data_IF_293248978492
#
_entry.id   IF_293248978492
#
_cell.length_a   1.000
_cell.length_b   1.000
_cell.length_c   1.000
_cell.angle_alpha   90.00
_cell.angle_beta   90.00
_cell.angle_gamma   90.00
#
_symmetry.space_group_name_H-M   'P 1'
#
loop_
_entity.id
_entity.type
_entity.pdbx_description
1 polymer ?
#
# COMPACT_ATOMS: atom_id res chain seq x y z
N UNK A 1 1.85 24.17 28.56
CA UNK A 1 1.34 23.12 28.38
C UNK A 1 1.88 22.81 26.48
N UNK A 2 2.22 22.33 26.38
CA UNK A 2 3.61 22.35 25.34
C UNK A 2 3.35 20.53 25.07
N UNK A 3 2.34 20.27 24.53
CA UNK A 3 2.31 18.28 24.09
C UNK A 3 1.80 18.05 22.62
N UNK A 4 1.76 18.99 22.30
CA UNK A 4 0.55 18.62 20.60
C UNK A 4 1.41 17.94 19.64
N UNK A 5 3.37 18.33 19.88
CA UNK A 5 3.99 18.03 18.45
C UNK A 5 4.03 16.66 18.50
N UNK A 6 4.62 16.01 19.75
CA UNK A 6 5.14 14.33 20.00
C UNK A 6 3.60 13.54 19.81
N UNK A 7 2.34 14.14 20.61
CA UNK A 7 1.48 13.12 20.24
C UNK A 7 1.48 13.11 18.98
N UNK A 8 0.86 13.99 18.54
CA UNK A 8 0.60 14.00 17.00
C UNK A 8 1.35 13.09 15.47
N UNK A 9 2.56 12.93 15.82
CA UNK A 9 3.80 12.17 15.22
C UNK A 9 3.68 10.67 15.21
N UNK A 10 3.59 10.58 17.04
CA UNK A 10 3.15 8.84 17.27
C UNK A 10 2.18 8.29 16.34
N UNK A 11 1.33 9.11 16.37
CA UNK A 11 -0.15 9.19 15.76
C UNK A 11 0.41 9.19 14.60
N UNK A 12 1.26 9.41 13.42
CA UNK A 12 1.05 9.19 12.16
C UNK A 12 1.94 8.46 11.68
N UNK A 13 3.10 8.08 12.53
CA UNK A 13 3.63 6.60 12.66
C UNK A 13 3.05 5.74 12.83
N UNK A 14 1.89 5.37 13.90
CA UNK A 14 1.15 4.43 13.55
C UNK A 14 0.68 4.24 12.51
N UNK A 15 -0.20 5.54 12.19
CA UNK A 15 -1.17 4.82 10.82
C UNK A 15 -0.15 4.63 9.76
N UNK A 16 0.82 4.89 9.61
CA UNK A 16 1.86 4.69 9.07
C UNK A 16 2.41 3.04 8.94
N UNK A 17 2.42 2.48 9.64
CA UNK A 17 2.59 0.94 10.33
C UNK A 17 1.03 -0.16 9.73
N UNK A 18 0.02 0.93 10.50
CA UNK A 18 -1.13 0.39 10.14
C UNK A 18 -1.38 -0.05 8.86
N UNK A 19 -1.43 1.66 7.59
CA UNK A 19 -1.52 1.03 6.54
C UNK A 19 -0.31 0.38 6.12
N UNK A 20 0.68 -0.05 5.87
CA UNK A 20 1.26 -0.89 5.81
C UNK A 20 1.00 -2.13 5.65
N UNK A 21 0.91 -2.17 7.40
CA UNK A 21 0.13 -4.28 7.23
C UNK A 21 -0.88 -4.06 6.60
N UNK A 22 -2.23 -3.35 6.49
CA UNK A 22 -3.03 -3.30 6.15
C UNK A 22 -2.93 -3.28 4.65
N UNK A 23 -2.15 -2.97 4.29
CA UNK A 23 -2.18 -3.52 2.42
C UNK A 23 -1.44 -4.48 1.92
N UNK A 24 -0.82 -4.69 2.78
CA UNK A 24 0.15 -6.40 2.54
C UNK A 24 -1.29 -7.06 2.93
N UNK A 25 -1.94 -7.35 4.09
CA UNK A 25 -3.01 -8.20 3.99
C UNK A 25 -3.56 -7.82 2.76
N UNK A 26 -4.21 -6.70 2.38
CA UNK A 26 -4.85 -6.79 1.31
C UNK A 26 -3.88 -7.30 -0.43
N UNK A 27 -3.17 -7.38 -0.23
CA UNK A 27 -2.24 -8.03 -1.75
C UNK A 27 -2.33 -9.16 -1.37
N UNK A 28 -1.95 -10.07 -0.09
CA UNK A 28 -2.09 -11.17 0.23
C UNK A 28 -3.42 -11.95 -0.31
N UNK A 29 -4.79 -11.29 0.48
CA UNK A 29 -5.97 -11.43 -0.32
C UNK A 29 -6.15 -11.56 -1.93
N UNK A 30 -5.67 -10.39 -2.37
CA UNK A 30 -5.31 -9.95 -4.22
C UNK A 30 -4.53 -11.19 -4.34
N UNK A 31 -3.96 -11.87 -3.83
CA UNK A 31 -3.24 -13.22 -4.85
C UNK A 31 -4.14 -14.27 -4.29
N UNK A 32 -4.58 -14.36 -3.01
CA UNK A 32 -5.56 -15.48 -3.06
C UNK A 32 -6.97 -15.82 -4.10
N UNK A 33 -7.22 -14.73 -4.24
CA UNK A 33 -8.76 -14.18 -5.45
C UNK A 33 -7.80 -14.66 -6.61
N UNK A 34 -6.88 -14.45 -7.06
CA UNK A 34 -6.15 -14.54 -8.30
C UNK A 34 -5.98 -16.10 -8.35
N UNK A 35 -5.03 -16.65 -7.48
CA UNK A 35 -5.04 -18.25 -7.78
C UNK A 35 -6.67 -18.90 -7.87
N UNK A 36 -7.65 -18.49 -7.23
CA UNK A 36 -9.15 -18.58 -7.43
C UNK A 36 -9.39 -18.21 -9.12
N UNK A 37 -9.11 -17.45 -9.65
CA UNK A 37 -9.34 -17.67 -10.77
C UNK A 37 -8.73 -17.85 -11.77
N UNK A 38 -7.38 -18.28 -11.83
CA UNK A 38 -6.54 -18.81 -12.42
C UNK A 38 -6.93 -20.21 -12.26
N UNK A 39 -6.94 -21.21 -11.13
CA UNK A 39 -7.94 -22.21 -11.44
C UNK A 39 -9.20 -22.62 -12.17
N UNK A 40 -10.23 -21.73 -11.90
CA UNK A 40 -11.51 -21.29 -12.62
C UNK A 40 -11.59 -21.35 -13.91
N UNK A 41 -10.40 -20.86 -14.64
CA UNK A 41 -10.05 -20.64 -16.20
C UNK A 41 -9.42 -22.03 -16.37
N UNK A 42 -8.74 -22.44 -16.01
CA UNK A 42 -8.37 -23.60 -15.83
C UNK A 42 -9.43 -24.91 -16.16
N UNK A 43 -10.11 -24.72 -15.18
CA UNK A 43 -11.29 -25.66 -15.07
C UNK A 43 -12.20 -25.45 -16.49
N UNK A 44 -12.54 -24.46 -16.26
CA UNK A 44 -13.40 -24.10 -17.93
C UNK A 44 -12.59 -24.63 -19.08
N UNK A 45 -11.21 -24.25 -19.24
CA UNK A 45 -10.54 -25.22 -20.16
C UNK A 45 -10.79 -26.29 -20.13
N UNK A 46 -10.79 -27.46 -19.29
CA UNK A 46 -11.24 -28.53 -19.58
C UNK A 46 -12.23 -28.96 -19.61
N UNK A 47 -13.30 -27.92 -19.32
CA UNK A 47 -14.71 -28.18 -19.57
C UNK A 47 -14.90 -27.83 -21.01
N UNK A 48 -14.00 -27.06 -21.99
CA UNK A 48 -14.53 -26.74 -23.09
C UNK A 48 -13.65 -27.32 -24.16
N UNK A 49 -12.71 -28.56 -23.76
CA UNK A 49 -11.47 -29.04 -24.34
C UNK A 49 -12.98 -30.70 -24.28
N UNK A 50 -11.92 -32.03 -25.28
CA UNK A 50 -12.21 -33.26 -25.82
C UNK A 50 -13.20 -33.22 -24.79
N UNK A 51 -13.07 -33.54 -23.30
CA UNK A 51 -13.53 -34.24 -22.36
C UNK A 51 -15.36 -34.21 -22.30
N UNK A 52 -15.87 -33.17 -23.15
CA UNK A 52 -17.03 -32.89 -22.99
C UNK A 52 -17.56 -34.42 -23.89
N UNK A 53 -17.57 -34.96 -24.03
CA UNK A 53 -17.86 -36.80 -24.46
C UNK A 53 -18.79 -36.86 -23.72
N UNK A 54 -18.22 -36.59 -22.30
CA UNK A 54 -19.63 -36.90 -21.11
C UNK A 54 -20.76 -35.38 -20.93
N UNK A 55 -20.31 -34.67 -21.03
CA UNK A 55 -21.49 -33.24 -20.85
C UNK A 55 -22.08 -33.61 -22.12
N UNK A 56 -21.61 -33.81 -23.02
CA UNK A 56 -22.39 -33.61 -24.51
C UNK A 56 -23.79 -34.50 -24.80
N UNK A 57 -23.54 -35.23 -23.78
CA UNK A 57 -24.79 -35.88 -23.65
C UNK A 57 -25.87 -35.73 -22.94
N UNK A 58 -25.95 -34.48 -21.84
CA UNK A 58 -26.86 -33.83 -21.57
C UNK A 58 -26.43 -32.48 -21.54
N UNK A 59 -27.18 -31.39 -22.65
CA UNK A 59 -27.15 -30.30 -22.76
C UNK A 59 -27.34 -29.45 -21.92
N UNK A 60 -28.52 -29.93 -20.83
CA UNK A 60 -29.09 -29.08 -19.49
C UNK A 60 -27.86 -28.58 -18.81
N UNK A 61 -27.47 -30.01 -18.49
CA UNK A 61 -26.25 -30.19 -16.97
C UNK A 61 -25.09 -29.02 -17.53
N UNK A 62 -24.97 -29.26 -18.62
CA UNK A 62 -23.77 -28.45 -19.59
C UNK A 62 -24.24 -26.55 -19.33
N UNK A 63 -25.27 -26.77 -19.57
CA UNK A 63 -25.52 -25.26 -19.51
C UNK A 63 -25.79 -24.37 -18.53
N UNK A 64 -26.11 -25.51 -17.01
CA UNK A 64 -26.36 -25.10 -15.82
C UNK A 64 -24.39 -24.88 -15.09
N UNK A 65 -23.74 -25.89 -15.56
CA UNK A 65 -22.44 -26.10 -15.05
C UNK A 65 -21.39 -24.59 -15.44
N UNK A 66 -21.81 -24.27 -16.72
CA UNK A 66 -21.19 -22.90 -17.46
C UNK A 66 -21.95 -21.62 -17.13
N UNK A 67 -22.96 -21.70 -16.31
CA UNK A 67 -23.90 -20.86 -16.19
C UNK A 67 -23.22 -20.50 -14.10
N UNK A 68 -23.17 -21.71 -13.87
CA UNK A 68 -22.56 -21.72 -12.28
C UNK A 68 -21.32 -21.08 -12.22
N UNK A 69 -20.54 -21.62 -13.54
CA UNK A 69 -19.11 -21.09 -13.55
C UNK A 69 -19.23 -19.90 -13.71
N UNK A 70 -19.67 -18.88 -14.49
CA UNK A 70 -19.27 -17.35 -15.24
C UNK A 70 -20.20 -16.75 -13.48
N UNK A 71 -21.28 -17.47 -13.27
CA UNK A 71 -21.43 -16.33 -12.24
C UNK A 71 -20.21 -16.17 -10.73
N UNK A 72 -19.86 -17.41 -10.68
CA UNK A 72 -18.58 -17.28 -9.73
C UNK A 72 -17.48 -16.35 -10.42
N UNK A 73 -16.92 -16.55 -11.34
CA UNK A 73 -16.00 -15.74 -12.31
C UNK A 73 -16.63 -14.18 -11.79
N UNK A 74 -18.00 -13.76 -12.15
CA UNK A 74 -18.08 -12.14 -12.01
C UNK A 74 -17.82 -11.95 -10.93
N UNK A 75 -18.65 -13.30 -9.63
CA UNK A 75 -18.29 -12.73 -8.72
C UNK A 75 -17.21 -12.55 -7.74
N UNK A 76 -16.08 -13.24 -8.33
CA UNK A 76 -14.54 -12.82 -7.99
C UNK A 76 -14.14 -11.80 -8.22
N UNK A 77 -14.30 -11.36 -9.89
CA UNK A 77 -13.62 -10.13 -10.52
C UNK A 77 -14.39 -9.12 -9.31
N UNK A 78 -15.85 -9.01 -9.47
CA UNK A 78 -16.38 -7.89 -8.34
C UNK A 78 -15.66 -7.77 -7.11
N UNK A 79 -15.13 -8.57 -6.33
CA UNK A 79 -14.12 -9.13 -5.08
C UNK A 79 -12.83 -8.50 -5.58
N UNK A 80 -12.20 -8.99 -6.14
CA UNK A 80 -11.15 -7.65 -6.83
C UNK A 80 -11.15 -6.94 -7.20
N UNK A 81 -12.39 -6.22 -7.54
CA UNK A 81 -12.89 -4.42 -7.47
C UNK A 81 -12.98 -4.06 -6.71
N UNK A 82 -13.88 -4.29 -5.53
CA UNK A 82 -13.68 -3.65 -4.27
C UNK A 82 -12.66 -3.71 -3.91
N UNK A 83 -11.87 -4.73 -3.37
CA UNK A 83 -10.33 -4.68 -2.75
C UNK A 83 -9.08 -4.10 -3.51
N UNK A 84 -9.72 -3.37 -4.62
CA UNK A 84 -8.38 -2.74 -5.37
C UNK A 84 -9.08 -1.43 -5.19
N UNK A 85 -10.38 -0.96 -4.86
CA UNK A 85 -10.58 -0.09 -4.48
C UNK A 85 -10.18 0.43 -2.93
N UNK A 86 -10.30 -0.35 -2.21
CA UNK A 86 -9.48 -0.50 -1.06
C UNK A 86 -8.08 -0.55 -0.73
N UNK A 87 -7.46 -0.30 -1.26
CA UNK A 87 -6.00 -0.32 -1.86
C UNK A 87 -5.45 0.68 -2.20
N UNK A 88 -6.46 1.42 -3.57
CA UNK A 88 -6.69 2.39 -3.76
C UNK A 88 -6.22 3.65 -2.52
N UNK A 89 -7.58 3.39 -1.40
CA UNK A 89 -7.41 4.23 -0.63
C UNK A 89 -6.53 4.51 0.23
N UNK A 90 -5.79 2.73 0.91
CA UNK A 90 -4.90 2.60 1.69
C UNK A 90 -3.49 3.38 1.25
N UNK A 91 -3.24 3.08 -0.24
CA UNK A 91 -2.18 3.57 -0.55
C UNK A 91 -1.98 5.66 -0.72
N UNK A 92 -3.23 5.86 -0.39
CA UNK A 92 -3.78 7.62 -0.71
C UNK A 92 -3.51 8.32 0.50
N UNK A 93 -3.92 7.36 1.48
CA UNK A 93 -3.49 7.64 3.28
C UNK A 93 -2.01 7.18 3.62
N UNK A 94 -1.38 6.47 2.85
CA UNK A 94 0.16 6.17 3.28
C UNK A 94 0.50 7.37 2.88
N UNK A 95 0.28 8.03 1.42
CA UNK A 95 0.65 8.95 1.02
C UNK A 95 0.59 10.53 2.25
N UNK A 96 -0.23 10.81 2.37
CA UNK A 96 -1.28 11.60 3.35
C UNK A 96 0.01 11.89 4.68
N UNK A 97 -0.33 10.54 5.30
CA UNK A 97 0.80 10.22 6.22
C UNK A 97 2.20 10.21 6.06
N UNK A 98 2.82 10.02 4.87
CA UNK A 98 4.08 10.43 4.64
C UNK A 98 4.49 11.62 4.50
N UNK A 99 3.73 12.44 3.38
CA UNK A 99 3.43 13.97 3.44
C UNK A 99 4.01 14.85 4.75
N UNK A 100 2.82 14.56 5.70
CA UNK A 100 2.36 14.57 7.26
C UNK A 100 3.83 14.59 7.62
N UNK A 101 4.65 13.89 7.64
CA UNK A 101 6.07 13.64 8.41
C UNK A 101 7.05 14.23 7.99
N UNK A 102 7.00 14.31 6.14
CA UNK A 102 8.13 15.58 5.97
C UNK A 102 7.43 16.85 6.34
N UNK A 103 6.56 17.32 6.43
CA UNK A 103 6.08 18.59 6.89
C UNK A 103 6.74 18.86 8.60
N UNK A 104 6.41 18.16 9.58
CA UNK A 104 7.01 17.78 10.86
C UNK A 104 8.14 17.46 10.61
N UNK A 105 9.11 17.16 9.70
CA UNK A 105 10.48 17.04 9.92
C UNK A 105 11.16 18.49 9.59
N UNK A 106 10.74 19.07 8.15
CA UNK A 106 10.64 20.46 7.88
C UNK A 106 10.75 21.56 8.97
N UNK A 107 9.50 21.66 9.58
CA UNK A 107 9.13 22.64 10.57
C UNK A 107 10.25 22.43 11.99
N UNK A 108 10.98 21.32 12.24
CA UNK A 108 11.51 21.01 13.28
C UNK A 108 13.04 21.43 12.71
N UNK A 109 13.72 21.58 11.37
CA UNK A 109 15.22 21.99 11.20
C UNK A 109 14.67 23.30 10.44
N UNK A 110 13.50 23.86 10.66
CA UNK A 110 13.21 25.13 10.32
C UNK A 110 13.36 26.18 12.24
N UNK A 111 13.10 25.22 12.79
CA UNK A 111 13.08 26.38 14.74
C UNK A 111 14.81 26.10 14.78
N UNK A 112 15.38 24.74 14.30
CA UNK A 112 16.57 25.00 15.08
C UNK A 112 17.53 25.77 13.99
N UNK A 113 17.56 25.87 12.99
CA UNK A 113 17.66 26.97 11.81
C UNK A 113 17.82 28.73 12.48
N UNK A 114 16.56 28.94 13.28
CA UNK A 114 16.23 30.19 13.66
C UNK A 114 17.25 30.68 14.85
N UNK A 115 17.17 29.72 15.57
CA UNK A 115 17.83 29.92 16.79
C UNK A 115 19.09 30.04 16.84
N UNK A 116 20.20 29.74 16.04
CA UNK A 116 21.35 29.78 15.41
C UNK A 116 21.67 31.41 14.57
N UNK A 117 20.56 32.09 14.35
CA UNK A 117 20.80 33.42 13.74
C UNK A 117 20.84 34.25 14.15
N UNK A 118 20.51 34.74 15.69
CA UNK A 118 20.53 35.92 16.47
C UNK A 118 21.32 36.26 16.66
N UNK A 119 22.10 37.46 16.31
CA UNK A 119 23.29 38.10 16.42
C UNK A 119 23.03 38.48 18.03
N UNK A 120 23.94 38.34 19.13
CA UNK A 120 24.14 38.37 20.26
C UNK A 120 24.23 40.29 20.49
N UNK A 121 22.80 40.95 20.75
CA UNK A 121 22.39 41.94 21.35
C UNK A 121 22.65 41.94 22.50
N UNK A 122 23.38 42.19 23.88
CA UNK A 122 23.42 42.22 24.84
C UNK A 122 21.98 43.63 25.45
N UNK A 123 21.35 42.74 26.39
CA UNK A 123 20.72 43.84 27.09
C UNK A 123 19.71 42.80 28.08
N UNK A 124 19.80 42.66 29.19
CA UNK A 124 19.22 42.09 29.89
C UNK A 124 17.57 41.85 30.25
N UNK A 125 16.80 40.60 30.16
CA UNK A 125 16.32 39.70 30.97
C UNK A 125 15.81 38.59 30.90
N UNK A 126 16.43 37.50 32.14
CA UNK A 126 16.28 36.31 32.49
C UNK A 126 15.25 36.14 32.58
N UNK A 127 14.12 36.05 31.85
CA UNK A 127 12.85 35.58 31.89
C UNK A 127 12.26 34.79 30.69
N UNK A 128 13.00 35.32 29.61
CA UNK A 128 11.91 34.83 28.28
C UNK A 128 12.95 33.60 27.77
N UNK A 129 13.91 33.13 28.52
CA UNK A 129 14.68 32.36 27.77
C UNK A 129 14.63 31.55 27.73
N UNK A 130 13.25 31.15 29.09
CA UNK A 130 12.75 29.65 29.73
C UNK A 130 11.67 28.96 28.11
N UNK A 131 11.01 30.14 28.14
CA UNK A 131 9.76 29.32 27.05
C UNK A 131 10.39 28.84 25.50
N UNK A 132 11.19 30.09 25.42
CA UNK A 132 11.91 29.78 23.78
C UNK A 132 12.65 28.20 23.84
N UNK A 133 13.15 27.79 24.86
CA UNK A 133 13.62 26.70 25.11
C UNK A 133 12.75 25.25 25.09
N UNK A 134 11.28 25.39 24.88
CA UNK A 134 10.34 24.54 25.33
C UNK A 134 9.53 23.93 24.08
N UNK A 135 9.93 24.08 22.75
CA UNK A 135 9.67 24.34 21.94
C UNK A 135 11.03 23.67 20.71
N UNK A 136 12.26 23.86 21.33
CA UNK A 136 12.36 22.44 20.00
C UNK A 136 12.68 21.36 19.94
N UNK A 137 12.26 20.93 19.24
CA UNK A 137 11.85 19.52 18.78
C UNK A 137 13.23 19.01 19.31
N UNK A 138 13.81 17.95 19.48
CA UNK A 138 15.20 17.28 19.54
C UNK A 138 15.15 17.16 17.97
N UNK A 139 16.97 17.55 18.54
CA UNK A 139 17.16 17.60 16.88
C UNK A 139 17.52 15.63 16.06
N UNK A 140 17.30 14.51 17.31
CA UNK A 140 17.48 13.80 16.87
C UNK A 140 16.12 13.02 16.20
N UNK A 141 14.97 13.79 16.81
CA UNK A 141 13.06 13.28 16.55
C UNK A 141 12.92 13.71 15.07
N UNK A 142 13.98 15.11 15.02
CA UNK A 142 13.77 15.93 13.46
C UNK A 142 14.54 14.55 12.25
N UNK A 143 15.91 14.42 12.56
CA UNK A 143 16.40 13.53 11.48
C UNK A 143 16.29 12.44 11.34
N UNK A 144 15.18 11.55 12.69
CA UNK A 144 14.91 9.98 12.51
C UNK A 144 13.71 10.29 11.65
N UNK A 145 12.39 11.68 11.54
CA UNK A 145 11.29 11.86 10.97
C UNK A 145 12.09 11.75 9.68
N UNK A 146 12.92 12.74 9.17
CA UNK A 146 13.24 13.17 7.72
C UNK A 146 13.91 11.23 7.20
N UNK A 147 14.55 10.40 8.07
CA UNK A 147 14.92 8.78 7.38
C UNK A 147 13.95 8.19 7.63
N UNK A 148 12.37 8.33 8.04
CA UNK A 148 11.39 7.73 7.80
C UNK A 148 10.84 8.01 6.41
N UNK A 149 10.48 9.35 6.80
CA UNK A 149 9.84 9.86 5.25
C UNK A 149 10.75 9.64 4.00
N UNK A 150 11.90 9.60 4.23
CA UNK A 150 12.93 9.24 2.92
C UNK A 150 12.56 7.66 2.71
N UNK A 151 12.53 7.11 3.71
CA UNK A 151 12.11 5.34 3.79
C UNK A 151 10.87 5.16 3.34
N UNK A 152 9.82 5.81 3.50
CA UNK A 152 8.65 5.95 3.37
C UNK A 152 8.09 5.98 2.01
N UNK A 153 8.77 7.33 1.60
CA UNK A 153 8.41 7.71 0.23
C UNK A 153 8.52 6.95 -1.29
N UNK A 154 9.64 6.11 -1.10
CA UNK A 154 9.99 5.28 -2.35
C UNK A 154 9.14 4.22 -2.26
N UNK A 155 8.69 3.23 -1.03
CA UNK A 155 7.59 2.55 -0.78
C UNK A 155 6.15 2.94 -1.29
N UNK A 156 5.82 4.24 -0.90
CA UNK A 156 4.37 4.43 -1.14
C UNK A 156 4.44 5.14 -2.89
N UNK A 157 5.16 5.48 -3.21
CA UNK A 157 5.40 5.50 -4.68
C UNK A 157 5.51 4.01 -5.55
N UNK A 158 5.90 3.26 -4.81
CA UNK A 158 5.94 1.92 -5.85
C UNK A 158 4.32 1.45 -5.96
N UNK A 159 3.76 1.50 -3.98
CA UNK A 159 2.65 0.75 -4.37
C UNK A 159 1.57 1.78 -4.98
N UNK A 160 1.77 2.95 -5.45
CA UNK A 160 0.89 3.58 -5.74
C UNK A 160 0.73 3.58 -7.53
N UNK A 161 2.49 3.15 -8.27
CA UNK A 161 2.54 2.53 -9.49
C UNK A 161 2.09 1.32 -9.48
N UNK A 162 1.93 0.23 -8.44
CA UNK A 162 1.77 -0.73 -8.33
C UNK A 162 0.16 -0.99 -8.69
N UNK A 163 -0.57 -0.06 -8.18
CA UNK A 163 -2.40 0.05 -7.93
C UNK A 163 -2.67 0.37 -9.32
N UNK A 164 -2.11 1.64 -9.94
CA UNK A 164 -2.27 2.12 -11.17
C UNK A 164 -1.66 0.71 -12.02
N UNK A 165 -1.22 0.36 -12.21
CA UNK A 165 -0.78 -0.72 -13.33
C UNK A 165 -2.08 -2.17 -12.86
N UNK A 166 -2.32 -2.36 -11.81
CA UNK A 166 -3.42 -3.13 -11.41
C UNK A 166 -4.54 -2.53 -11.66
N UNK A 167 -5.29 -1.91 -11.62
CA UNK A 167 -5.94 -0.75 -12.21
C UNK A 167 -6.38 -0.95 -13.75
N UNK A 168 -5.39 -0.74 -14.30
CA UNK A 168 -5.11 -0.87 -15.83
C UNK A 168 -5.58 -2.42 -16.19
N UNK A 169 -4.66 -3.44 -15.70
CA UNK A 169 -5.02 -4.90 -15.85
C UNK A 169 -6.41 -4.96 -15.56
N UNK A 170 -7.03 -4.47 -14.63
CA UNK A 170 -8.07 -5.08 -14.12
C UNK A 170 -9.36 -4.36 -15.38
N UNK A 171 -8.80 -3.03 -16.13
CA UNK A 171 -9.67 -2.55 -17.40
C UNK A 171 -9.43 -3.02 -18.51
N UNK A 172 -8.27 -4.16 -18.99
CA UNK A 172 -8.07 -4.84 -19.93
C UNK A 172 -8.73 -6.38 -19.92
N UNK A 173 -8.94 -6.96 -18.40
CA UNK A 173 -9.54 -7.86 -18.55
C UNK A 173 -10.76 -7.83 -18.57
N UNK A 174 -11.69 -6.54 -18.23
CA UNK A 174 -12.71 -6.68 -18.82
C UNK A 174 -13.46 -6.40 -20.13
N UNK A 175 -12.09 -5.59 -21.09
CA UNK A 175 -12.28 -5.94 -22.40
C UNK A 175 -11.74 -6.95 -23.10
N UNK A 176 -11.16 -7.66 -22.54
CA UNK A 176 -10.85 -9.24 -23.36
C UNK A 176 -12.15 -10.26 -23.28
N UNK A 177 -12.62 -10.75 -24.46
CA UNK A 177 -13.68 -11.87 -24.65
C UNK A 177 -13.43 -13.06 -23.41
N UNK A 178 -13.98 -14.00 -23.10
CA UNK A 178 -13.79 -14.66 -22.24
C UNK A 178 -13.42 -16.04 -22.83
N UNK A 179 -13.34 -15.81 -23.94
CA UNK A 179 -12.34 -16.64 -24.54
C UNK A 179 -10.72 -16.81 -25.11
N UNK A 180 -10.14 -15.70 -24.67
CA UNK A 180 -8.93 -15.23 -24.48
C UNK A 180 -8.27 -16.13 -23.58
N UNK A 181 -8.16 -16.78 -22.92
CA UNK A 181 -7.62 -17.91 -21.48
C UNK A 181 -6.30 -17.36 -21.66
N UNK A 182 -5.50 -17.46 -22.66
CA UNK A 182 -4.06 -17.03 -22.71
C UNK A 182 -3.68 -15.75 -21.99
N UNK A 183 -4.31 -15.00 -22.59
CA UNK A 183 -4.39 -13.29 -22.36
C UNK A 183 -4.63 -13.06 -20.68
N UNK A 184 -5.58 -13.25 -20.81
CA UNK A 184 -6.29 -13.53 -19.61
C UNK A 184 -5.23 -14.14 -17.97
N UNK A 185 -4.61 -14.85 -18.87
CA UNK A 185 -3.40 -15.84 -17.76
C UNK A 185 -2.26 -14.91 -17.71
N UNK A 186 -1.96 -14.07 -18.76
CA UNK A 186 -1.00 -13.16 -18.75
C UNK A 186 -0.96 -12.14 -17.97
N UNK A 187 -2.31 -11.44 -17.92
CA UNK A 187 -2.79 -10.14 -17.15
C UNK A 187 -2.79 -10.74 -15.75
N UNK A 188 -3.44 -11.71 -15.07
CA UNK A 188 -3.54 -12.36 -13.65
C UNK A 188 -2.00 -12.66 -13.23
N UNK A 189 -1.02 -13.43 -13.86
CA UNK A 189 0.33 -13.33 -13.73
C UNK A 189 1.10 -11.89 -13.01
N UNK A 190 1.01 -10.90 -14.05
CA UNK A 190 1.29 -9.70 -13.59
C UNK A 190 0.89 -8.90 -13.07
N UNK A 191 -0.44 -9.71 -12.07
CA UNK A 191 -1.37 -8.62 -11.46
C UNK A 191 -0.21 -9.90 -10.04
N UNK A 192 -0.30 -10.79 -10.31
CA UNK A 192 0.39 -11.42 -9.05
C UNK A 192 1.75 -10.67 -8.82
N UNK A 193 2.83 -11.22 -9.65
CA UNK A 193 4.52 -10.28 -9.95
C UNK A 193 4.29 -9.12 -8.85
N UNK A 194 3.51 -8.43 -9.19
CA UNK A 194 3.63 -7.00 -8.30
C UNK A 194 4.91 -6.55 -9.11
N UNK A 195 5.40 -6.14 -10.15
CA UNK A 195 6.62 -5.70 -10.65
C UNK A 195 7.05 -4.40 -10.68
N UNK A 196 6.10 -3.66 -9.84
CA UNK A 196 6.72 -2.20 -8.98
C UNK A 196 7.34 -2.43 -7.93
N UNK A 197 6.30 -3.29 -7.21
CA UNK A 197 7.03 -3.63 -5.39
C UNK A 197 8.35 -4.58 -5.58
N UNK A 198 8.41 -5.49 -6.65
CA UNK A 198 9.51 -6.74 -6.36
C UNK A 198 11.04 -6.56 -6.09
N UNK A 199 11.26 -4.96 -7.25
CA UNK A 199 12.44 -4.32 -6.40
C UNK A 199 12.93 -3.82 -5.11
N UNK A 200 11.63 -3.61 -4.46
CA UNK A 200 11.89 -3.01 -2.51
C UNK A 200 11.57 -4.52 -2.06
N UNK A 201 10.60 -5.31 -2.22
CA UNK A 201 10.71 -6.42 -1.89
C UNK A 201 11.97 -7.21 -1.53
N UNK A 202 12.74 -7.45 -2.86
CA UNK A 202 13.96 -8.06 -3.15
C UNK A 202 14.86 -7.25 -2.03
N UNK A 203 14.86 -5.94 -1.89
CA UNK A 203 15.88 -5.27 -1.15
C UNK A 203 15.78 -5.35 0.30
N UNK A 204 14.87 -5.91 0.61
CA UNK A 204 14.14 -5.75 1.81
C UNK A 204 13.50 -4.69 2.41
N UNK A 205 13.42 -4.11 1.89
CA UNK A 205 13.37 -2.10 1.81
C UNK A 205 11.87 -2.16 2.78
N UNK A 206 10.53 -3.11 2.60
CA UNK A 206 9.72 -2.94 2.98
C UNK A 206 9.80 -3.00 4.76
N UNK A 207 10.37 -4.68 4.75
CA UNK A 207 11.11 -5.20 6.02
C UNK A 207 11.47 -4.39 6.92
N UNK A 208 12.58 -3.33 6.55
CA UNK A 208 12.85 -2.48 7.07
C UNK A 208 11.99 -1.63 7.82
N UNK A 209 11.15 -1.13 7.16
CA UNK A 209 9.74 0.20 7.33
C UNK A 209 9.45 -0.31 8.11
N UNK A 210 8.81 -1.55 8.43
CA UNK A 210 7.98 -2.00 9.19
C UNK A 210 9.10 -2.19 10.33
N UNK A 211 10.08 -2.95 10.85
CA UNK A 211 10.76 -2.94 11.62
C UNK A 211 11.05 -1.25 12.17
N UNK A 212 11.65 -0.55 11.56
CA UNK A 212 12.15 0.64 11.95
C UNK A 212 10.76 1.18 12.57
N UNK A 213 9.84 1.62 11.53
CA UNK A 213 8.47 2.39 12.46
C UNK A 213 8.28 1.34 13.66
N UNK A 214 8.22 -0.34 13.92
CA UNK A 214 7.64 -0.54 15.27
C UNK A 214 8.96 -0.20 16.53
N UNK A 215 10.27 -0.40 15.98
CA UNK A 215 10.92 0.13 17.16
C UNK A 215 10.71 1.16 17.55
N UNK A 216 10.15 2.43 16.47
CA UNK A 216 9.90 3.78 17.11
C UNK A 216 8.75 4.15 17.91
N UNK A 217 7.68 3.00 17.41
CA UNK A 217 6.64 2.99 18.51
C UNK A 217 7.22 2.22 19.66
N UNK A 218 8.03 1.67 19.88
CA UNK A 218 8.35 0.71 20.90
C UNK A 218 7.29 -0.62 20.67
N UNK A 219 6.91 -0.92 19.71
CA UNK A 219 6.32 -2.05 19.92
C UNK A 219 6.82 -3.28 19.51
N UNK A 220 7.08 -4.19 20.31
CA UNK A 220 7.54 -5.49 20.31
C UNK A 220 6.89 -6.79 19.37
#
# INVERSE_FOLDING_TARGET
MGVSGAAGLEAQLRVLLRRLLTYEKQQQTADEIIQSLTASIGDRRYLEGDHLRTLLLDPQLQARCLASYNSRLLQQQARLECLHSDLEETVAEMQKATQACREAAAAAAGSAGTAAAAPVAAGSQPAAAAAAAAAAADPNEAAMMADIAGLMEPIAAAFARQVALQQRLLTMMHDIQCTDSQELQRLLLLFHVRPCEYPLRKAGCIDAAVAALRQLLRMQ
#
